data_IF_686465029009
#
_entry.id   IF_686465029009
#
_cell.length_a   1.000
_cell.length_b   1.000
_cell.length_c   1.000
_cell.angle_alpha   90.00
_cell.angle_beta   90.00
_cell.angle_gamma   90.00
#
_symmetry.space_group_name_H-M   'P 1'
#
loop_
_entity.id
_entity.type
_entity.pdbx_description
1 polymer ?
#
# COMPACT_ATOMS: atom_id res chain seq x y z
N UNK A 1 -49.24 -12.98 -13.50
CA UNK A 1 -48.56 -11.62 -13.76
C UNK A 1 -48.01 -11.03 -12.33
N UNK A 2 -46.89 -10.90 -12.53
CA UNK A 2 -45.88 -10.72 -12.47
C UNK A 2 -44.61 -11.44 -12.37
N UNK A 3 -44.06 -11.78 -13.65
CA UNK A 3 -42.58 -12.44 -13.65
C UNK A 3 -41.56 -11.32 -14.22
N UNK A 4 -40.78 -10.86 -12.86
CA UNK A 4 -39.98 -9.71 -13.64
C UNK A 4 -38.73 -9.30 -12.27
N UNK A 5 -38.23 -10.32 -11.88
CA UNK A 5 -36.85 -9.96 -10.92
C UNK A 5 -36.20 -10.19 -11.52
N UNK A 6 -35.84 -9.17 -12.79
CA UNK A 6 -34.40 -8.96 -13.57
C UNK A 6 -33.29 -8.96 -12.47
N UNK A 7 -32.47 -10.27 -13.09
CA UNK A 7 -30.95 -10.14 -13.25
C UNK A 7 -30.25 -8.89 -12.81
N UNK A 8 -29.44 -9.07 -11.31
CA UNK A 8 -28.46 -8.32 -11.14
C UNK A 8 -27.27 -9.41 -11.72
N UNK A 9 -27.16 -8.59 -12.79
CA UNK A 9 -25.48 -9.54 -13.73
C UNK A 9 -24.57 -8.52 -12.91
N UNK A 10 -24.15 -9.30 -11.94
CA UNK A 10 -22.46 -9.05 -11.17
C UNK A 10 -21.93 -9.75 -12.19
N UNK A 11 -21.31 -9.23 -13.46
CA UNK A 11 -20.04 -9.03 -14.01
C UNK A 11 -19.00 -8.46 -12.92
N UNK A 12 -18.90 -9.37 -12.00
CA UNK A 12 -17.34 -9.35 -11.27
C UNK A 12 -16.80 -9.06 -12.70
N UNK A 13 -16.52 -7.57 -12.72
CA UNK A 13 -15.56 -7.55 -14.00
C UNK A 13 -13.66 -7.48 -13.41
N UNK A 14 -13.57 -8.16 -14.10
CA UNK A 14 -12.03 -9.01 -14.34
C UNK A 14 -10.76 -7.51 -14.43
N UNK A 15 -11.50 -6.39 -14.99
CA UNK A 15 -10.60 -5.73 -15.63
C UNK A 15 -10.01 -4.80 -14.18
N UNK A 16 -8.33 -5.32 -14.41
CA UNK A 16 -7.12 -4.40 -13.59
C UNK A 16 -7.52 -3.17 -13.01
N UNK A 17 -8.13 -3.04 -11.82
CA UNK A 17 -8.84 -1.46 -11.68
C UNK A 17 -7.82 -0.29 -11.79
N UNK A 18 -8.06 0.50 -12.65
CA UNK A 18 -6.47 1.28 -12.46
C UNK A 18 -5.74 1.85 -10.81
N UNK A 19 -4.88 1.65 -10.30
CA UNK A 19 -4.18 2.64 -9.91
C UNK A 19 -4.80 3.77 -9.37
N UNK A 20 -4.59 4.49 -8.23
CA UNK A 20 -4.65 6.11 -8.22
C UNK A 20 -3.19 6.32 -9.11
N UNK A 21 -3.62 7.40 -9.55
CA UNK A 21 -2.62 8.47 -10.37
C UNK A 21 -2.34 9.11 -9.31
N UNK A 22 -1.04 9.01 -8.48
CA UNK A 22 -0.80 9.96 -7.34
C UNK A 22 -0.49 10.94 -8.30
N UNK A 23 -1.67 12.35 -7.77
CA UNK A 23 -1.11 13.63 -7.84
C UNK A 23 -0.08 14.06 -7.49
N UNK A 24 1.19 13.15 -7.63
CA UNK A 24 2.30 13.89 -7.92
C UNK A 24 2.33 15.05 -7.67
N UNK A 25 1.60 16.32 -7.72
CA UNK A 25 1.46 17.36 -7.13
C UNK A 25 0.49 17.86 -5.74
N UNK A 26 0.39 16.73 -4.98
CA UNK A 26 0.19 16.60 -3.69
C UNK A 26 1.58 17.34 -2.87
N UNK A 27 1.77 17.95 -3.26
CA UNK A 27 2.82 19.15 -2.98
C UNK A 27 3.07 19.32 -1.26
N UNK A 28 3.73 18.42 -0.81
CA UNK A 28 4.84 18.04 -0.04
C UNK A 28 6.41 18.69 -0.26
N UNK A 29 6.42 20.30 -0.53
CA UNK A 29 7.68 21.06 -0.51
C UNK A 29 8.26 21.33 1.00
N UNK A 30 7.68 20.93 1.87
CA UNK A 30 8.01 21.78 2.88
C UNK A 30 7.69 20.26 3.88
N UNK A 31 8.47 18.76 3.52
CA UNK A 31 9.07 17.69 4.20
C UNK A 31 10.56 17.98 4.12
N UNK A 32 11.49 17.83 5.18
CA UNK A 32 12.43 17.40 5.29
C UNK A 32 13.31 16.44 4.72
N UNK A 33 12.79 15.23 4.28
CA UNK A 33 13.62 14.53 4.09
C UNK A 33 13.18 13.61 2.59
N UNK A 34 14.54 13.30 2.15
CA UNK A 34 13.94 12.70 0.91
C UNK A 34 13.12 11.32 1.37
N UNK A 35 11.72 10.99 0.41
CA UNK A 35 11.19 10.08 0.55
C UNK A 35 10.97 8.50 -0.49
N UNK A 36 11.44 7.39 -0.34
CA UNK A 36 11.25 6.54 -1.25
C UNK A 36 10.44 5.65 -1.01
N UNK A 37 9.71 4.69 -1.82
CA UNK A 37 8.84 3.28 -1.10
C UNK A 37 9.85 2.35 -1.28
N UNK A 38 9.88 1.47 -0.37
CA UNK A 38 10.33 -0.04 -0.68
C UNK A 38 9.55 -1.29 -0.45
N UNK A 39 9.28 -2.18 -1.20
CA UNK A 39 8.94 -3.19 -1.14
C UNK A 39 9.75 -4.99 -0.65
N UNK A 40 11.12 -4.50 -0.80
CA UNK A 40 12.04 -5.40 0.46
C UNK A 40 11.42 -6.17 1.19
N UNK A 41 11.23 -5.25 2.48
CA UNK A 41 10.55 -5.71 3.70
C UNK A 41 9.39 -7.39 3.41
N UNK A 42 8.79 -7.00 2.85
CA UNK A 42 7.55 -7.28 2.17
C UNK A 42 8.48 -9.05 0.92
N UNK A 43 9.38 -8.33 0.59
CA UNK A 43 10.02 -9.64 -0.50
C UNK A 43 10.86 -10.75 0.25
N UNK A 44 11.47 -9.89 1.81
CA UNK A 44 12.14 -11.29 2.43
C UNK A 44 11.04 -11.98 3.56
N UNK A 45 10.41 -11.39 3.83
CA UNK A 45 8.60 -12.07 4.70
C UNK A 45 8.60 -13.28 3.83
N UNK A 46 8.08 -13.13 2.66
CA UNK A 46 7.94 -14.32 1.69
C UNK A 46 9.28 -15.10 1.23
N UNK A 47 10.29 -14.76 1.38
CA UNK A 47 11.52 -15.37 1.34
C UNK A 47 11.67 -16.60 2.72
N UNK A 48 11.30 -16.12 3.60
CA UNK A 48 11.10 -16.59 5.06
C UNK A 48 10.03 -17.46 4.86
N UNK A 49 8.97 -17.42 4.13
CA UNK A 49 7.89 -17.87 4.20
C UNK A 49 8.35 -19.63 3.58
N UNK A 50 9.29 -19.06 2.56
CA UNK A 50 9.26 -20.24 1.20
C UNK A 50 10.38 -21.31 2.06
N UNK A 51 10.77 -20.78 3.18
CA UNK A 51 12.52 -21.46 4.18
C UNK A 51 11.06 -22.27 4.96
N UNK A 52 10.01 -22.03 5.04
CA UNK A 52 9.23 -22.79 6.32
C UNK A 52 8.79 -23.96 6.06
N UNK A 53 8.68 -25.18 7.14
CA UNK A 53 7.96 -26.30 6.90
C UNK A 53 6.53 -27.10 6.82
N UNK A 54 6.02 -25.42 6.13
CA UNK A 54 4.78 -25.72 5.41
C UNK A 54 4.22 -26.08 4.33
N UNK A 55 3.96 -27.28 3.24
CA UNK A 55 4.49 -27.23 1.95
C UNK A 55 3.12 -26.13 1.06
N UNK A 56 1.82 -25.90 1.51
CA UNK A 56 1.44 -25.00 1.38
C UNK A 56 1.57 -23.37 1.00
N UNK A 57 2.17 -23.15 1.94
CA UNK A 57 2.93 -21.96 2.27
C UNK A 57 4.02 -21.59 1.66
N UNK A 58 5.30 -22.62 1.54
CA UNK A 58 6.21 -22.81 0.90
C UNK A 58 5.95 -22.76 -1.17
N UNK A 59 4.13 -23.09 -1.55
CA UNK A 59 4.29 -23.08 -2.85
C UNK A 59 3.64 -21.67 -3.13
N UNK A 60 3.31 -20.95 -1.86
CA UNK A 60 2.37 -19.64 -2.53
C UNK A 60 3.47 -19.15 -2.20
N UNK A 61 5.01 -18.88 -1.43
CA UNK A 61 5.95 -18.10 -1.37
C UNK A 61 6.91 -18.08 -2.79
N UNK A 62 6.72 -19.30 -3.20
CA UNK A 62 7.38 -19.37 -4.74
C UNK A 62 6.71 -18.81 -5.79
N UNK A 63 5.55 -19.18 -5.62
CA UNK A 63 4.44 -17.70 -7.01
C UNK A 63 4.71 -16.68 -6.82
N UNK A 64 4.64 -15.96 -5.18
CA UNK A 64 4.88 -14.43 -4.94
C UNK A 64 6.07 -14.33 -5.35
N UNK A 65 7.24 -14.83 -5.22
CA UNK A 65 8.52 -14.72 -5.67
C UNK A 65 8.96 -14.23 -7.08
N UNK A 66 8.58 -15.64 -7.50
CA UNK A 66 8.70 -15.73 -9.46
C UNK A 66 7.82 -14.32 -9.83
N UNK A 67 6.75 -14.11 -9.54
CA UNK A 67 5.69 -12.60 -9.83
C UNK A 67 6.96 -11.10 -9.99
N UNK A 68 7.53 -11.72 -8.55
CA UNK A 68 8.67 -10.10 -8.43
C UNK A 68 9.57 -10.80 -9.01
N UNK A 69 10.57 -11.62 -9.81
CA UNK A 69 11.57 -11.79 -10.41
C UNK A 69 11.47 -11.51 -11.83
N UNK A 70 10.43 -11.62 -12.11
CA UNK A 70 10.18 -10.44 -13.61
C UNK A 70 10.03 -9.39 -13.48
N UNK A 71 9.66 -8.78 -12.51
CA UNK A 71 9.72 -6.77 -12.14
C UNK A 71 10.94 -6.93 -11.24
N UNK A 72 12.02 -6.67 -11.52
CA UNK A 72 13.10 -5.99 -11.16
C UNK A 72 12.82 -4.69 -10.06
N UNK A 73 12.15 -4.11 -10.74
CA UNK A 73 12.10 -2.40 -10.02
C UNK A 73 11.13 -2.65 -9.08
N UNK A 74 10.43 -3.55 -8.90
CA UNK A 74 9.70 -3.71 -7.23
C UNK A 74 10.93 -4.30 -6.17
N UNK A 75 11.60 -4.53 -6.31
CA UNK A 75 12.69 -5.22 -5.65
C UNK A 75 14.03 -3.73 -4.88
N UNK A 76 13.58 -2.74 -6.45
CA UNK A 76 14.32 -1.51 -6.00
C UNK A 76 14.17 -0.51 -5.11
N UNK A 77 14.69 0.77 -4.53
CA UNK A 77 13.55 1.80 -3.79
C UNK A 77 12.69 2.58 -4.93
N UNK A 78 11.33 2.42 -4.82
CA UNK A 78 10.50 2.79 -5.79
C UNK A 78 10.56 4.81 -6.09
N UNK A 79 10.88 5.09 -6.81
CA UNK A 79 10.72 6.64 -7.07
C UNK A 79 9.79 7.05 -7.47
N UNK A 80 9.14 6.07 -8.96
CA UNK A 80 8.05 6.43 -9.30
C UNK A 80 7.29 5.66 -9.16
N UNK A 81 5.86 6.10 -8.55
CA UNK A 81 4.77 4.91 -8.20
C UNK A 81 4.37 4.48 -9.29
N UNK A 82 4.85 4.87 -10.10
CA UNK A 82 3.96 4.00 -11.63
C UNK A 82 4.24 2.93 -12.22
N UNK A 83 5.31 2.90 -11.43
CA UNK A 83 6.29 1.00 -11.12
C UNK A 83 4.89 0.29 -10.76
N UNK A 84 4.57 0.69 -9.58
CA UNK A 84 3.22 -0.22 -8.75
C UNK A 84 1.98 -0.26 -10.07
N UNK A 85 1.77 0.74 -10.71
CA UNK A 85 0.59 0.31 -11.99
C UNK A 85 1.07 -0.57 -13.06
N UNK A 86 2.19 0.02 -13.48
CA UNK A 86 2.76 -0.99 -14.40
C UNK A 86 3.05 -2.85 -14.33
N UNK A 87 3.50 -2.93 -12.67
CA UNK A 87 3.14 -4.40 -12.09
C UNK A 87 2.18 -4.99 -11.18
N UNK A 88 0.85 -4.06 -11.46
CA UNK A 88 -0.79 -4.16 -10.43
C UNK A 88 -0.33 -5.97 -9.75
N UNK A 89 -0.34 -6.82 -10.58
CA UNK A 89 -0.46 -8.19 -10.61
C UNK A 89 0.92 -8.91 -9.77
N UNK A 90 1.82 -8.70 -9.50
CA UNK A 90 2.94 -8.76 -9.03
C UNK A 90 2.90 -7.96 -7.63
N UNK A 91 2.51 -6.94 -7.14
CA UNK A 91 1.83 -6.18 -6.42
C UNK A 91 0.92 -6.75 -5.12
N UNK A 92 -0.12 -6.92 -6.37
CA UNK A 92 -1.07 -7.74 -5.19
C UNK A 92 -0.66 -8.83 -4.69
N UNK A 93 0.09 -9.87 -5.70
CA UNK A 93 0.25 -10.46 -4.46
C UNK A 93 1.48 -11.02 -3.60
N UNK A 94 2.19 -10.08 -3.86
CA UNK A 94 3.28 -9.39 -2.81
C UNK A 94 2.33 -9.05 -1.44
N UNK A 95 1.40 -7.98 -1.79
CA UNK A 95 0.96 -7.37 -0.83
C UNK A 95 -0.01 -8.60 -0.31
N UNK A 96 -0.93 -9.44 -0.76
CA UNK A 96 -1.19 -10.28 0.03
C UNK A 96 -0.64 -11.29 1.44
N UNK A 97 0.59 -11.00 1.87
CA UNK A 97 0.73 -10.73 3.11
C UNK A 97 0.39 -10.00 4.08
N UNK A 98 0.11 -8.72 3.88
CA UNK A 98 -0.27 -7.75 4.44
C UNK A 98 -1.94 -7.64 4.62
N UNK A 99 -2.24 -7.54 3.11
CA UNK A 99 -4.15 -7.29 2.70
C UNK A 99 -4.16 -9.32 2.30
N UNK A 100 -4.81 -9.96 3.44
CA UNK A 100 -5.10 -11.32 3.07
C UNK A 100 -6.36 -11.84 2.14
N UNK A 101 -6.73 -12.32 0.99
CA UNK A 101 -7.39 -12.16 0.12
C UNK A 101 -9.03 -12.71 0.90
N UNK A 102 -8.49 -13.52 1.77
CA UNK A 102 -10.05 -14.32 2.45
C UNK A 102 -10.49 -13.03 3.47
N UNK A 103 -9.99 -12.07 3.90
CA UNK A 103 -10.80 -10.40 4.45
C UNK A 103 -10.70 -9.33 3.42
N UNK A 104 -10.44 -9.66 2.41
CA UNK A 104 -9.84 -8.42 1.40
C UNK A 104 -11.43 -7.63 1.03
N UNK A 105 -12.56 -7.71 0.73
CA UNK A 105 -14.03 -7.23 1.00
C UNK A 105 -14.32 -6.65 2.25
N UNK A 106 -13.79 -7.41 3.49
CA UNK A 106 -14.38 -6.97 4.54
C UNK A 106 -13.25 -6.04 5.71
N UNK A 107 -12.50 -6.02 4.95
CA UNK A 107 -11.60 -5.38 6.13
C UNK A 107 -11.12 -3.92 6.00
N UNK A 108 -10.92 -2.51 6.44
CA UNK A 108 -11.07 -1.49 6.13
C UNK A 108 -9.60 -0.92 6.21
N UNK A 109 -8.60 -0.88 5.32
CA UNK A 109 -7.60 -1.39 5.10
C UNK A 109 -6.93 -0.25 4.16
N UNK A 110 -5.64 0.56 4.04
CA UNK A 110 -5.20 0.88 3.00
C UNK A 110 -3.60 1.26 3.29
N UNK A 111 -2.25 1.09 2.35
CA UNK A 111 -0.93 1.25 2.67
C UNK A 111 -0.71 2.63 1.30
N UNK A 112 0.01 3.85 2.47
CA UNK A 112 0.70 4.54 2.31
C UNK A 112 2.34 4.47 1.81
N UNK A 113 2.71 5.31 0.73
CA UNK A 113 4.08 5.30 0.73
C UNK A 113 4.44 6.42 2.07
N UNK A 114 5.77 6.19 2.22
CA UNK A 114 6.45 6.80 3.52
C UNK A 114 6.11 8.35 3.45
N UNK A 115 5.90 8.60 4.25
CA UNK A 115 5.09 10.04 4.74
C UNK A 115 4.66 10.90 3.61
N UNK A 116 3.97 10.24 3.00
CA UNK A 116 2.81 10.44 2.28
C UNK A 116 1.01 10.11 2.26
N UNK A 117 0.15 11.17 1.69
CA UNK A 117 -1.14 10.57 2.43
C UNK A 117 -1.99 10.41 1.45
N UNK A 118 -1.34 10.00 0.06
CA UNK A 118 -2.17 9.26 -0.92
C UNK A 118 -1.99 7.48 -1.01
N UNK A 119 -2.92 7.09 -1.10
CA UNK A 119 -2.85 5.66 -0.71
C UNK A 119 -2.13 4.82 -2.41
N UNK A 120 -1.49 3.71 -2.12
CA UNK A 120 -1.03 2.94 -3.19
C UNK A 120 -2.01 1.59 -3.65
N UNK A 121 -2.27 1.23 -2.60
CA UNK A 121 -2.67 -0.20 -2.42
C UNK A 121 -3.84 0.08 -1.16
N UNK A 122 -5.64 -0.46 -1.83
CA UNK A 122 -6.20 -0.34 -0.78
C UNK A 122 -7.15 -1.61 -0.67
N UNK A 123 -7.92 -1.52 0.31
CA UNK A 123 -9.28 -2.04 0.30
C UNK A 123 -10.33 -1.58 -0.40
N UNK A 124 -11.29 -2.30 -1.25
CA UNK A 124 -12.95 -2.12 -1.65
C UNK A 124 -13.46 -1.09 -0.23
N UNK A 125 -13.57 -1.67 0.82
CA UNK A 125 -14.24 -0.81 2.17
C UNK A 125 -13.79 0.30 2.27
N UNK A 126 -12.30 0.27 2.01
CA UNK A 126 -11.48 1.86 2.52
C UNK A 126 -11.91 2.53 1.34
N UNK A 127 -11.53 2.85 0.13
CA UNK A 127 -11.80 3.51 -0.85
C UNK A 127 -13.73 3.61 -0.80
N UNK A 128 -14.21 3.24 -0.34
CA UNK A 128 -15.98 3.53 -0.05
C UNK A 128 -15.94 4.69 0.83
N UNK A 129 -15.31 4.39 1.95
CA UNK A 129 -15.57 5.29 3.16
C UNK A 129 -14.47 6.82 3.02
N UNK A 130 -13.70 6.10 2.14
CA UNK A 130 -12.36 7.63 2.69
C UNK A 130 -12.08 7.98 1.27
N UNK A 131 -12.22 7.95 -0.01
CA UNK A 131 -11.46 8.22 -1.28
C UNK A 131 -12.74 9.27 -1.73
N UNK A 132 -12.45 10.21 -2.67
CA UNK A 132 -12.75 10.63 -3.52
C UNK A 132 -12.89 10.57 -4.43
N UNK A 133 -14.04 10.88 -5.60
CA UNK A 133 -13.58 10.70 -6.72
C UNK A 133 -11.83 10.56 -8.17
N UNK A 134 -11.40 11.65 -7.04
CA UNK A 134 -10.01 11.94 -7.77
C UNK A 134 -8.94 10.72 -6.85
N UNK A 135 -9.35 9.95 -5.52
CA UNK A 135 -8.79 8.59 -5.30
C UNK A 135 -7.76 9.72 -4.20
N UNK A 136 -7.76 10.59 -3.74
CA UNK A 136 -6.93 11.37 -2.83
C UNK A 136 -7.83 10.93 -1.60
N UNK A 137 -7.00 10.75 -0.30
CA UNK A 137 -7.91 10.42 0.75
C UNK A 137 -8.71 11.81 1.48
N UNK A 138 -10.02 11.66 1.32
CA UNK A 138 -10.95 12.77 2.34
C UNK A 138 -10.53 13.05 3.91
N UNK A 139 -9.39 13.51 4.02
CA UNK A 139 -8.53 14.16 5.04
C UNK A 139 -9.97 15.43 5.47
N UNK A 140 -11.04 14.93 6.35
CA UNK A 140 -11.86 15.92 6.98
C UNK A 140 -11.31 17.16 7.16
N UNK A 141 -11.99 18.23 7.07
CA UNK A 141 -11.74 19.87 7.60
C UNK A 141 -11.03 20.11 8.63
N UNK A 142 -11.10 18.94 9.51
CA UNK A 142 -10.20 19.29 10.69
C UNK A 142 -9.07 19.31 11.06
N UNK A 143 -8.60 18.18 9.97
CA UNK A 143 -7.33 17.65 9.93
C UNK A 143 -5.88 18.97 9.18
N UNK A 144 -5.99 19.79 9.99
CA UNK A 144 -4.96 20.73 9.58
C UNK A 144 -3.59 19.98 8.52
N UNK A 145 -3.11 20.15 7.33
CA UNK A 145 -1.92 20.15 6.41
C UNK A 145 -0.99 20.43 6.96
N UNK A 146 -0.49 20.85 7.36
CA UNK A 146 0.59 21.62 8.19
C UNK A 146 0.91 20.96 9.34
N UNK A 147 -0.23 20.69 10.12
CA UNK A 147 0.47 19.62 11.50
C UNK A 147 0.72 18.57 10.99
N UNK A 148 0.12 17.69 10.15
CA UNK A 148 0.34 16.40 9.68
C UNK A 148 1.81 16.53 9.39
N UNK A 149 2.43 17.25 8.27
CA UNK A 149 3.78 17.54 7.43
C UNK A 149 5.00 17.72 8.91
N UNK A 150 4.65 18.18 10.15
CA UNK A 150 5.28 18.77 11.57
C UNK A 150 5.53 17.51 11.81
N UNK A 151 4.49 16.72 12.07
CA UNK A 151 4.18 15.51 13.02
C UNK A 151 5.21 14.50 11.96
N UNK A 152 4.79 14.38 10.81
CA UNK A 152 5.43 13.43 9.75
C UNK A 152 6.85 13.39 9.89
N UNK A 153 7.50 15.02 9.48
CA UNK A 153 8.54 15.56 9.85
C UNK A 153 9.47 15.19 11.52
N UNK A 154 8.76 15.01 11.66
CA UNK A 154 9.39 14.71 13.55
C UNK A 154 9.49 13.16 13.98
N UNK A 155 8.30 12.54 13.14
CA UNK A 155 8.31 11.16 13.03
C UNK A 155 9.36 10.76 12.06
N UNK A 156 10.24 11.20 11.45
CA UNK A 156 11.00 10.64 10.52
C UNK A 156 12.28 11.16 11.31
N UNK A 157 12.50 12.45 11.94
CA UNK A 157 13.43 12.69 12.45
C UNK A 157 13.92 11.73 13.84
N UNK A 158 12.86 11.43 14.40
CA UNK A 158 13.10 10.33 15.64
C UNK A 158 13.38 8.96 15.45
N UNK A 159 12.85 8.74 13.93
CA UNK A 159 13.10 7.38 13.65
C UNK A 159 14.33 7.64 13.12
N UNK A 160 14.83 7.87 12.35
CA UNK A 160 16.53 8.37 11.96
C UNK A 160 17.24 8.09 13.21
N UNK A 161 17.06 9.20 14.35
CA UNK A 161 17.96 9.73 15.42
C UNK A 161 18.22 8.16 16.02
N UNK A 162 16.78 7.36 16.15
CA UNK A 162 17.01 5.98 16.95
C UNK A 162 17.45 4.95 16.14
N UNK A 163 17.67 5.15 14.93
CA UNK A 163 18.41 4.44 13.89
C UNK A 163 19.36 4.16 13.60
N UNK A 164 20.46 5.61 13.61
CA UNK A 164 21.32 5.58 13.93
C UNK A 164 22.41 6.04 14.63
N UNK A 165 21.19 6.42 15.82
CA UNK A 165 22.77 6.98 16.98
C UNK A 165 21.99 6.74 18.61
N UNK A 166 21.10 5.69 18.12
CA UNK A 166 20.50 4.51 19.42
C UNK A 166 20.16 5.75 20.32
N UNK A 167 19.55 6.86 20.35
CA UNK A 167 18.56 7.57 21.50
C UNK A 167 17.70 6.67 21.98
N UNK A 168 18.01 6.90 23.13
CA UNK A 168 16.78 6.44 24.19
C UNK A 168 16.04 7.58 24.23
N UNK A 169 14.50 7.44 23.39
CA UNK A 169 13.79 8.09 23.60
C UNK A 169 12.75 7.87 24.94
N UNK A 170 12.86 8.60 25.92
CA UNK A 170 11.33 8.30 26.91
C UNK A 170 10.71 8.52 26.52
N UNK A 171 9.35 7.67 26.45
CA UNK A 171 7.68 8.29 26.08
C UNK A 171 7.57 8.90 27.63
N UNK A 172 7.19 10.40 27.02
CA UNK A 172 6.23 11.50 27.70
C UNK A 172 4.51 11.25 27.86
#
# INVERSE_FOLDING_TARGET
MISQMLSHDDTLTDEPRPIPIISANGVTDDFPFKRVLSLTGLIRFWESVGESNQPGAQSLSREVLAAVADTPELSEPIVDLNVLVRNREAVNRLMSAAFPWAYWDRDIAAAFPPFMFGTFYSTPRFDQLFLSDDRTVEVHDDVNHATLVVRSGLTAYLHIARFFYNLPIEHG
#
